data_IF_017328653283
#
_entry.id   IF_017328653283
#
_cell.length_a   1.000
_cell.length_b   1.000
_cell.length_c   1.000
_cell.angle_alpha   90.00
_cell.angle_beta   90.00
_cell.angle_gamma   90.00
#
_symmetry.space_group_name_H-M   'P 1'
#
loop_
_entity.id
_entity.type
_entity.pdbx_description
1 polymer ?
#
# COMPACT_ATOMS: atom_id res chain seq x y z
N UNK A 1 20.07 -23.55 43.93
CA UNK A 1 19.78 -24.54 43.23
C UNK A 1 18.47 -23.66 42.35
N UNK A 2 16.99 -23.43 43.02
CA UNK A 2 16.06 -23.23 42.60
C UNK A 2 15.78 -21.97 42.14
N UNK A 3 16.91 -20.84 42.21
CA UNK A 3 16.98 -19.74 41.94
C UNK A 3 17.22 -19.68 40.05
N UNK A 4 18.30 -20.36 39.39
CA UNK A 4 19.02 -20.80 38.20
C UNK A 4 17.73 -21.05 37.25
N UNK A 5 16.98 -21.85 38.03
CA UNK A 5 15.42 -22.68 37.16
C UNK A 5 14.39 -21.48 36.47
N UNK A 6 14.18 -20.46 37.63
CA UNK A 6 13.64 -19.44 37.55
C UNK A 6 14.12 -18.41 36.09
N UNK A 7 15.27 -18.34 36.27
CA UNK A 7 15.82 -17.76 35.36
C UNK A 7 15.93 -18.42 33.91
N UNK A 8 15.96 -19.52 33.37
CA UNK A 8 15.48 -20.07 32.47
C UNK A 8 14.30 -20.01 31.75
N UNK A 9 13.54 -20.13 32.45
CA UNK A 9 12.12 -20.17 32.24
C UNK A 9 11.60 -18.41 31.76
N UNK A 10 12.52 -17.42 31.69
CA UNK A 10 11.66 -15.72 31.70
C UNK A 10 12.22 -15.73 30.27
N UNK A 11 13.65 -16.70 30.06
CA UNK A 11 13.84 -16.42 27.99
C UNK A 11 12.89 -16.82 27.35
N UNK A 12 12.09 -17.62 27.53
CA UNK A 12 11.11 -18.43 26.63
C UNK A 12 9.78 -17.92 26.19
N UNK A 13 9.60 -16.29 26.85
CA UNK A 13 8.35 -15.40 26.28
C UNK A 13 8.37 -13.94 25.83
N UNK A 14 9.53 -14.11 24.93
CA UNK A 14 10.00 -12.57 24.24
C UNK A 14 9.45 -13.30 22.92
N UNK A 15 8.55 -14.17 22.75
CA UNK A 15 7.98 -13.97 21.15
C UNK A 15 6.62 -13.17 21.10
N UNK A 16 6.53 -11.64 21.49
CA UNK A 16 5.73 -10.55 20.79
C UNK A 16 5.57 -11.08 19.00
N UNK A 17 4.70 -11.86 19.09
CA UNK A 17 4.02 -12.28 17.65
C UNK A 17 3.83 -11.12 17.00
N UNK A 18 4.41 -10.11 16.45
CA UNK A 18 3.78 -9.29 15.64
C UNK A 18 2.73 -9.81 14.94
N UNK A 19 0.97 -9.29 14.94
CA UNK A 19 0.32 -9.81 14.56
C UNK A 19 0.08 -8.74 13.22
N UNK A 20 0.80 -9.41 11.95
CA UNK A 20 1.15 -9.31 10.67
C UNK A 20 0.19 -8.38 9.96
N UNK A 21 -0.11 -6.87 10.60
CA UNK A 21 -1.17 -6.20 10.20
C UNK A 21 -1.99 -6.06 8.85
N UNK A 22 -3.04 -6.67 8.12
CA UNK A 22 -3.21 -6.39 6.71
C UNK A 22 -3.10 -4.77 6.54
N UNK A 23 -2.87 -4.35 5.54
CA UNK A 23 -2.66 -2.63 5.27
C UNK A 23 -4.01 -1.86 5.17
N UNK A 24 -4.15 -0.47 6.50
CA UNK A 24 -5.91 -0.59 6.52
C UNK A 24 -6.33 0.58 5.40
N UNK A 25 -7.20 0.20 4.61
CA UNK A 25 -8.28 1.16 4.03
C UNK A 25 -7.57 2.56 3.55
N UNK A 26 -7.05 3.25 4.68
CA UNK A 26 -6.82 4.73 4.62
C UNK A 26 -5.45 4.70 3.77
N UNK A 27 -4.61 3.73 3.90
CA UNK A 27 -3.05 3.49 3.35
C UNK A 27 -3.35 3.22 1.88
N UNK A 28 -4.31 1.72 1.20
CA UNK A 28 -4.80 1.62 0.18
C UNK A 28 -5.41 3.15 -0.84
N UNK A 29 -6.02 4.21 0.18
CA UNK A 29 -6.84 4.83 -0.49
C UNK A 29 -5.65 5.76 -0.86
N UNK A 30 -4.42 6.27 0.13
CA UNK A 30 -3.60 7.00 -0.25
C UNK A 30 -2.72 6.60 -1.50
N UNK A 31 -2.18 5.17 -1.17
CA UNK A 31 -1.56 4.56 -2.67
C UNK A 31 -2.29 4.58 -3.86
N UNK A 32 -3.45 5.16 -4.21
CA UNK A 32 -4.32 4.76 -5.63
C UNK A 32 -4.27 6.29 -5.60
N UNK A 33 -4.23 7.16 -4.49
CA UNK A 33 -3.91 8.61 -4.68
C UNK A 33 -3.15 9.20 -5.26
N UNK A 34 -1.75 8.57 -4.65
CA UNK A 34 -0.31 8.60 -5.19
C UNK A 34 -0.59 8.28 -6.57
N UNK A 35 -0.82 6.92 -6.93
CA UNK A 35 -0.92 6.14 -8.53
C UNK A 35 -1.16 7.39 -9.39
N UNK A 36 -2.24 7.80 -9.37
CA UNK A 36 -3.15 8.67 -9.88
C UNK A 36 -2.36 10.13 -10.34
N UNK A 37 -1.99 10.60 -9.24
CA UNK A 37 -1.39 11.79 -9.09
C UNK A 37 -0.14 11.55 -10.15
N UNK A 38 0.73 10.44 -10.20
CA UNK A 38 1.71 9.99 -10.51
C UNK A 38 1.51 9.56 -12.14
N UNK A 39 0.55 9.23 -12.31
CA UNK A 39 -0.23 8.98 -14.21
C UNK A 39 -0.50 10.04 -14.58
N UNK A 40 -1.20 11.20 -14.18
CA UNK A 40 -1.43 12.01 -14.56
C UNK A 40 0.12 13.10 -14.93
N UNK A 41 1.20 13.34 -13.55
CA UNK A 41 2.12 14.14 -14.35
C UNK A 41 3.16 13.62 -14.98
N UNK A 42 3.06 11.93 -15.34
CA UNK A 42 3.73 11.47 -16.63
C UNK A 42 3.29 11.55 -17.98
N UNK A 43 1.98 11.58 -17.89
CA UNK A 43 1.26 12.20 -19.23
C UNK A 43 1.36 13.58 -19.18
N UNK A 44 1.30 14.20 -18.40
CA UNK A 44 1.26 15.94 -18.78
C UNK A 44 3.06 15.99 -18.91
N UNK A 45 3.93 15.36 -18.47
CA UNK A 45 5.40 15.50 -18.56
C UNK A 45 5.38 15.15 -20.48
N UNK A 46 5.06 13.39 -20.92
CA UNK A 46 4.99 13.01 -21.84
C UNK A 46 4.30 14.75 -22.94
N UNK A 47 3.39 15.44 -22.62
CA UNK A 47 2.51 16.25 -23.41
C UNK A 47 3.22 17.76 -23.28
N UNK A 48 4.43 17.64 -22.65
CA UNK A 48 5.34 18.63 -22.33
C UNK A 48 4.31 20.28 -21.85
N UNK A 49 3.35 19.67 -21.24
CA UNK A 49 2.13 20.57 -20.35
C UNK A 49 3.04 20.86 -19.08
N UNK A 50 2.83 22.13 -18.33
CA UNK A 50 2.74 22.53 -17.15
C UNK A 50 2.12 21.55 -16.29
N UNK A 51 2.22 20.27 -15.55
CA UNK A 51 1.70 19.40 -15.05
C UNK A 51 0.52 20.54 -14.07
N UNK A 52 -0.53 20.80 -13.50
CA UNK A 52 -1.17 21.16 -12.55
C UNK A 52 -1.84 19.87 -11.89
N UNK A 53 -1.38 20.10 -10.39
CA UNK A 53 -1.56 18.74 -9.68
C UNK A 53 -3.27 18.76 -9.64
N UNK A 54 -3.63 17.40 -10.14
CA UNK A 54 -5.17 17.34 -10.89
C UNK A 54 -5.63 16.67 -9.22
N UNK A 55 -7.00 17.54 -9.21
CA UNK A 55 -7.80 17.35 -8.05
C UNK A 55 -8.91 15.99 -8.17
N UNK A 56 -8.46 14.93 -7.98
CA UNK A 56 -8.96 13.74 -7.53
C UNK A 56 -9.50 13.87 -6.03
N UNK A 57 -10.94 13.76 -6.77
CA UNK A 57 -11.45 13.20 -5.18
C UNK A 57 -11.87 11.02 -5.70
N UNK A 58 -11.58 10.64 -4.49
CA UNK A 58 -11.48 8.81 -4.47
C UNK A 58 -12.72 8.72 -3.97
N UNK A 59 -13.76 8.00 -3.85
CA UNK A 59 -15.04 7.79 -3.74
C UNK A 59 -14.75 6.12 -3.76
N UNK A 60 -15.62 5.68 -2.71
CA UNK A 60 -16.48 4.46 -2.64
C UNK A 60 -15.30 3.01 -3.11
N UNK A 61 -14.44 3.11 -2.48
CA UNK A 61 -13.24 1.89 -2.19
C UNK A 61 -13.66 0.45 -1.93
N UNK A 62 -13.69 -0.15 -3.14
CA UNK A 62 -14.11 -1.74 -2.77
C UNK A 62 -13.34 -2.45 -2.72
N UNK A 63 -12.03 -2.95 -1.89
CA UNK A 63 -11.35 -4.01 -1.50
C UNK A 63 -11.98 -5.30 -1.73
N UNK A 64 -11.30 -5.75 -2.77
CA UNK A 64 -11.73 -7.19 -3.32
C UNK A 64 -10.79 -8.06 -2.76
N UNK A 65 -9.67 -8.28 -2.54
CA UNK A 65 -8.21 -8.86 -2.26
C UNK A 65 -7.24 -8.57 -1.18
N UNK A 66 -6.61 -8.71 -0.03
CA UNK A 66 -5.45 -8.39 0.48
C UNK A 66 -4.75 -9.54 0.60
N UNK A 67 -3.85 -10.11 -0.18
CA UNK A 67 -3.24 -11.00 0.03
C UNK A 67 -1.71 -10.69 0.51
N UNK A 68 -1.41 -11.42 1.63
CA UNK A 68 0.05 -11.74 1.37
C UNK A 68 1.04 -12.77 0.24
N UNK A 69 1.96 -11.41 -0.14
CA UNK A 69 2.70 -12.04 -0.74
C UNK A 69 4.18 -12.75 -0.35
N UNK A 70 4.10 -14.34 -0.51
CA UNK A 70 5.84 -15.11 -0.20
C UNK A 70 6.38 -15.63 -0.90
N UNK A 71 6.31 -14.99 -2.01
CA UNK A 71 7.05 -15.33 -3.35
C UNK A 71 8.53 -14.60 -3.15
N UNK A 72 9.33 -15.80 -3.53
CA UNK A 72 10.92 -15.60 -3.74
C UNK A 72 11.37 -14.02 -4.29
N UNK A 73 10.51 -13.49 -5.22
CA UNK A 73 10.43 -12.30 -6.60
C UNK A 73 10.67 -11.07 -5.16
N UNK A 74 9.59 -11.56 -4.31
CA UNK A 74 9.84 -10.02 -3.48
C UNK A 74 10.57 -10.16 -2.15
N UNK A 75 11.87 -11.23 -2.26
CA UNK A 75 12.49 -10.98 -0.71
C UNK A 75 13.59 -9.63 -1.18
N UNK A 76 13.65 -8.80 -1.66
CA UNK A 76 14.36 -7.49 -2.17
C UNK A 76 13.72 -6.67 -1.00
N UNK A 77 12.54 -6.66 -1.18
CA UNK A 77 11.34 -5.45 -0.02
C UNK A 77 11.44 -6.06 1.39
N UNK A 78 12.24 -5.40 2.09
CA UNK A 78 12.95 -5.23 3.55
C UNK A 78 11.68 -5.89 4.56
N UNK A 79 10.35 -5.75 4.41
CA UNK A 79 8.96 -5.77 5.27
C UNK A 79 8.09 -7.05 4.25
N UNK A 80 6.91 -6.92 4.91
CA UNK A 80 6.12 -8.04 4.04
C UNK A 80 5.33 -7.31 3.00
N UNK A 81 5.05 -7.99 1.88
CA UNK A 81 4.41 -7.70 1.12
C UNK A 81 3.20 -7.87 0.89
N UNK A 82 2.36 -6.94 0.36
CA UNK A 82 1.45 -7.35 0.52
C UNK A 82 0.27 -7.10 -1.09
N UNK A 83 -0.53 -7.60 -1.85
CA UNK A 83 -0.78 -7.75 -3.12
C UNK A 83 -2.76 -7.16 -2.74
N UNK A 84 -2.67 -5.60 -2.94
CA UNK A 84 -4.42 -5.06 -2.40
C UNK A 84 -5.01 -5.21 -4.09
N UNK A 85 -6.21 -5.66 -4.64
CA UNK A 85 -6.73 -5.37 -5.57
C UNK A 85 -8.55 -5.49 -5.11
N UNK A 86 -9.03 -4.23 -5.83
CA UNK A 86 -10.37 -3.92 -5.72
C UNK A 86 -10.84 -3.02 -6.81
N UNK A 87 -11.85 -2.53 -6.80
CA UNK A 87 -12.32 -0.98 -7.09
C UNK A 87 -12.44 0.22 -6.41
N UNK A 88 -12.41 1.72 -7.41
CA UNK A 88 -13.22 3.10 -6.67
C UNK A 88 -13.81 3.75 -7.78
N UNK A 89 -14.17 4.30 -7.20
CA UNK A 89 -15.28 5.43 -7.77
C UNK A 89 -14.33 6.59 -7.93
N UNK A 90 -13.94 7.71 -8.91
CA UNK A 90 -13.14 8.80 -9.27
C UNK A 90 -14.10 9.50 -9.39
N UNK A 91 -13.60 11.72 -9.15
CA UNK A 91 -14.34 12.49 -9.88
C UNK A 91 -12.97 13.22 -9.97
N UNK A 92 -12.49 13.30 -11.14
CA UNK A 92 -11.98 14.39 -11.55
C UNK A 92 -12.45 16.40 -11.74
N UNK A 93 -11.93 16.69 -10.82
CA UNK A 93 -12.81 18.14 -10.76
C UNK A 93 -11.80 18.94 -11.24
N UNK A 94 -11.93 19.53 -12.62
CA UNK A 94 -11.64 20.40 -13.61
C UNK A 94 -12.14 21.66 -13.31
N UNK A 95 -11.57 22.51 -13.13
CA UNK A 95 -11.88 24.02 -13.25
C UNK A 95 -13.10 24.56 -14.90
N UNK A 96 -12.73 23.91 -15.93
CA UNK A 96 -13.62 23.85 -16.95
C UNK A 96 -14.74 22.85 -17.40
N UNK A 97 -14.88 22.01 -16.50
CA UNK A 97 -15.83 20.93 -16.84
C UNK A 97 -16.47 20.55 -15.59
N UNK A 98 -17.76 20.30 -15.69
CA UNK A 98 -18.67 19.66 -15.05
C UNK A 98 -17.75 18.63 -14.20
N UNK A 99 -17.56 17.83 -12.72
CA UNK A 99 -16.78 17.08 -12.47
C UNK A 99 -18.15 15.99 -12.88
N UNK A 100 -17.00 14.70 -13.61
CA UNK A 100 -17.85 13.81 -13.70
C UNK A 100 -17.02 12.55 -13.16
N UNK A 101 -18.45 11.63 -12.57
CA UNK A 101 -17.95 10.33 -11.64
C UNK A 101 -17.33 9.14 -12.50
N UNK A 102 -16.35 9.14 -12.82
CA UNK A 102 -16.11 7.60 -12.97
C UNK A 102 -16.51 6.30 -12.03
N UNK A 103 -17.52 5.42 -12.34
CA UNK A 103 -17.55 4.25 -11.13
C UNK A 103 -16.80 3.46 -11.55
N UNK A 104 -16.16 2.07 -10.44
CA UNK A 104 -15.81 1.10 -10.84
C UNK A 104 -14.37 0.62 -11.63
N UNK A 105 -13.32 2.10 -11.14
CA UNK A 105 -12.07 2.39 -11.62
C UNK A 105 -11.06 0.91 -11.03
N UNK A 106 -10.55 -0.16 -11.89
CA UNK A 106 -9.87 -1.38 -11.23
C UNK A 106 -8.44 -0.25 -10.63
N UNK A 107 -7.97 -1.48 -9.42
CA UNK A 107 -6.90 -1.30 -8.75
C UNK A 107 -5.53 -1.95 -8.46
N UNK A 108 -4.82 -2.42 -8.49
CA UNK A 108 -3.56 -3.40 -7.85
C UNK A 108 -2.27 -2.79 -7.55
N UNK A 109 -2.22 -2.91 -6.30
CA UNK A 109 -0.98 -2.52 -5.57
C UNK A 109 -0.53 -3.23 -4.66
N UNK A 110 0.81 -3.26 -4.64
CA UNK A 110 1.77 -3.68 -3.91
C UNK A 110 1.86 -2.81 -2.84
N UNK A 111 1.91 -3.39 -1.48
CA UNK A 111 2.58 -2.27 -0.44
C UNK A 111 3.51 -3.02 0.13
N UNK A 112 4.46 -2.55 0.79
CA UNK A 112 4.96 -3.33 1.79
C UNK A 112 5.46 -2.23 3.23
N UNK A 113 5.80 -3.09 4.03
CA UNK A 113 5.95 -2.67 5.19
C UNK A 113 7.62 -2.18 5.43
N UNK A 114 7.87 -1.29 6.25
CA UNK A 114 9.19 -1.24 6.76
C UNK A 114 9.48 -2.19 8.05
N UNK A 115 10.70 -2.99 8.06
CA UNK A 115 10.37 -3.65 9.34
C UNK A 115 11.12 -3.33 10.55
N UNK A 116 11.77 -2.25 10.22
CA UNK A 116 12.55 -1.86 11.79
C UNK A 116 11.61 -0.44 12.04
N UNK A 117 9.95 -0.20 11.56
CA UNK A 117 8.99 0.36 12.03
C UNK A 117 8.88 -0.45 13.30
N UNK A 118 9.05 0.69 14.77
CA UNK A 118 8.12 0.10 15.83
C UNK A 118 7.55 0.87 15.75
N UNK A 119 6.38 1.86 15.53
CA UNK A 119 5.68 2.31 15.66
C UNK A 119 4.20 1.61 16.18
N UNK A 120 3.31 2.56 16.71
CA UNK A 120 2.54 1.78 16.81
C UNK A 120 1.26 1.99 15.53
N UNK A 121 1.74 2.41 14.47
CA UNK A 121 0.93 2.41 13.37
C UNK A 121 2.50 2.11 11.86
N UNK A 122 2.05 0.74 11.94
CA UNK A 122 3.35 0.36 10.65
C UNK A 122 2.66 0.85 9.79
N UNK A 123 4.28 2.11 8.78
CA UNK A 123 4.23 2.58 8.06
C UNK A 123 4.33 1.85 6.84
N UNK A 124 4.02 2.20 5.57
CA UNK A 124 3.45 1.32 4.18
C UNK A 124 3.75 1.75 3.22
N UNK A 125 4.96 1.22 2.42
CA UNK A 125 5.04 1.57 1.45
C UNK A 125 4.53 1.13 -0.32
N UNK A 126 4.31 2.06 -0.43
CA UNK A 126 3.76 1.57 -2.54
C UNK A 126 5.15 0.94 -3.25
N UNK A 127 4.98 0.14 -3.59
CA UNK A 127 6.16 -0.07 -4.34
C UNK A 127 5.89 -1.00 -5.96
N UNK A 128 6.64 -0.58 -7.09
CA UNK A 128 6.43 -1.30 -7.99
C UNK A 128 7.20 -1.90 -8.12
N UNK A 129 6.64 -3.76 -8.40
CA UNK A 129 7.76 -4.77 -8.62
C UNK A 129 7.59 -5.11 -10.11
N UNK A 130 8.70 -5.28 -10.58
CA UNK A 130 9.14 -5.44 -11.89
C UNK A 130 8.43 -6.40 -12.65
N UNK A 131 8.08 -6.60 -13.96
CA UNK A 131 7.54 -7.55 -14.66
C UNK A 131 7.76 -8.62 -14.22
N UNK A 132 9.12 -9.24 -13.54
CA UNK A 132 9.63 -10.85 -14.31
C UNK A 132 9.07 -11.06 -12.61
N UNK A 133 8.32 -10.28 -11.43
CA UNK A 133 8.03 -10.42 -10.08
C UNK A 133 6.58 -10.66 -10.44
N UNK A 134 5.72 -10.88 -11.10
CA UNK A 134 4.39 -10.49 -11.31
C UNK A 134 3.79 -11.79 -11.28
N UNK A 135 4.32 -12.70 -11.45
CA UNK A 135 3.94 -14.01 -12.54
C UNK A 135 3.57 -15.29 -11.53
#
# INVERSE_FOLDING_TARGET
MLRIICLAVLLLLTSCGVLAQTPPDQVVKLAIAQTLTNQQQAIAQGLNLSASKPNFKIEKIDVKNRQKITSPDFKQYPGEVYRIRGTFDTKLRSPAKSSQLEPNNPFDLYLSTDPQDTSETETWFLIHPSPKQAT
#
